data_IF_164746617317
#
_entry.id   IF_164746617317
#
_cell.length_a   1.000
_cell.length_b   1.000
_cell.length_c   1.000
_cell.angle_alpha   90.00
_cell.angle_beta   90.00
_cell.angle_gamma   90.00
#
_symmetry.space_group_name_H-M   'P 1'
#
loop_
_entity.id
_entity.type
_entity.pdbx_description
1 polymer ?
#
# COMPACT_ATOMS: atom_id res chain seq x y z
N UNK A 1 -14.26 20.54 34.32
CA UNK A 1 -15.32 19.84 34.14
C UNK A 1 -14.55 19.45 32.23
N UNK A 2 -13.87 17.89 32.78
CA UNK A 2 -12.93 17.86 31.50
C UNK A 2 -13.66 17.61 30.11
N UNK A 3 -13.23 17.97 28.82
CA UNK A 3 -13.45 17.66 27.49
C UNK A 3 -13.59 16.14 27.28
N UNK A 4 -13.92 15.41 28.28
CA UNK A 4 -13.69 13.76 27.80
C UNK A 4 -14.25 13.32 26.50
N UNK A 5 -15.11 14.22 25.32
CA UNK A 5 -15.16 13.67 24.30
C UNK A 5 -14.94 13.69 22.91
N UNK A 6 -13.91 14.51 23.13
CA UNK A 6 -13.00 14.84 21.91
C UNK A 6 -11.92 14.40 21.93
N UNK A 7 -11.11 13.99 22.73
CA UNK A 7 -9.72 13.47 23.19
C UNK A 7 -9.66 11.77 22.81
N UNK A 8 -10.42 11.09 23.18
CA UNK A 8 -11.15 9.71 22.63
C UNK A 8 -11.29 9.47 21.18
N UNK A 9 -11.95 10.14 20.22
CA UNK A 9 -12.02 10.12 18.77
C UNK A 9 -10.10 10.68 18.01
N UNK A 10 -9.46 11.22 18.60
CA UNK A 10 -8.64 11.91 18.21
C UNK A 10 -7.44 11.40 18.01
N UNK A 11 -7.11 10.23 19.89
CA UNK A 11 -6.65 9.53 19.51
C UNK A 11 -6.46 8.15 19.30
N UNK A 12 -7.51 7.99 18.84
CA UNK A 12 -8.26 6.94 17.43
C UNK A 12 -7.37 7.03 16.47
N UNK A 13 -7.93 8.20 15.49
CA UNK A 13 -7.39 8.85 14.21
C UNK A 13 -5.98 8.74 14.15
N UNK A 14 -5.15 9.22 15.23
CA UNK A 14 -3.24 9.47 15.80
C UNK A 14 -2.61 8.05 15.75
N UNK A 15 -3.34 7.18 16.73
CA UNK A 15 -2.95 5.85 16.40
C UNK A 15 -3.25 5.14 15.51
N UNK A 16 -4.19 5.17 14.86
CA UNK A 16 -4.15 4.81 13.08
C UNK A 16 -3.27 5.16 11.69
N UNK A 17 -3.04 6.59 12.20
CA UNK A 17 -2.26 7.32 11.14
C UNK A 17 -0.50 6.84 11.67
N UNK A 18 -0.04 6.62 12.88
CA UNK A 18 1.42 5.44 13.12
C UNK A 18 1.14 4.43 12.82
N UNK A 19 0.56 3.69 12.68
CA UNK A 19 0.16 2.20 12.29
C UNK A 19 -0.09 2.13 10.69
N UNK A 20 -0.25 2.98 10.30
CA UNK A 20 -0.21 3.33 8.68
C UNK A 20 1.41 3.54 8.47
N UNK A 21 1.62 4.73 8.84
CA UNK A 21 3.11 4.90 8.75
C UNK A 21 4.23 3.58 9.21
N UNK A 22 3.95 2.70 10.57
CA UNK A 22 5.02 1.55 10.48
C UNK A 22 5.06 0.73 9.42
N UNK A 23 3.82 0.19 9.12
CA UNK A 23 3.09 -0.80 7.96
C UNK A 23 3.97 -0.28 6.60
N UNK A 24 3.65 1.04 6.24
CA UNK A 24 4.20 1.65 5.03
C UNK A 24 6.20 1.69 5.07
N UNK A 25 6.44 1.90 5.78
CA UNK A 25 7.97 1.76 5.85
C UNK A 25 8.06 0.55 6.46
N UNK A 26 7.94 -0.57 6.91
CA UNK A 26 8.55 -1.75 7.38
C UNK A 26 8.45 -2.72 5.96
N UNK A 27 7.10 -2.49 5.45
CA UNK A 27 7.09 -3.24 3.84
C UNK A 27 7.42 -2.48 2.61
N UNK A 28 7.49 -0.95 2.99
CA UNK A 28 7.82 -0.55 1.67
C UNK A 28 6.72 0.02 0.59
N UNK A 29 5.42 0.05 1.15
CA UNK A 29 4.39 0.14 0.27
C UNK A 29 4.17 1.92 0.32
N UNK A 30 3.24 2.43 -0.27
CA UNK A 30 2.70 3.79 0.36
C UNK A 30 1.76 3.62 1.03
N UNK A 31 1.62 5.03 1.75
CA UNK A 31 0.59 5.04 2.93
C UNK A 31 -0.99 4.45 2.38
N UNK A 32 -0.94 4.82 1.26
CA UNK A 32 -2.44 5.16 0.93
C UNK A 32 -2.66 3.11 0.79
N UNK A 33 -2.01 2.65 0.37
CA UNK A 33 -2.35 1.19 0.10
C UNK A 33 -1.87 0.68 2.00
N UNK A 34 -1.16 1.12 2.59
CA UNK A 34 -1.26 1.14 4.15
C UNK A 34 -2.57 1.04 4.85
N UNK A 35 -3.17 2.05 4.27
CA UNK A 35 -4.59 2.85 4.69
C UNK A 35 -5.69 1.46 4.06
N UNK A 36 -5.61 1.26 2.69
CA UNK A 36 -6.30 0.38 2.44
C UNK A 36 -6.45 -1.19 2.40
N UNK A 37 -5.77 -1.51 3.17
CA UNK A 37 -4.97 -2.74 4.15
C UNK A 37 -5.56 -2.96 4.68
N UNK A 38 -5.69 -1.81 6.13
CA UNK A 38 -5.91 -1.35 7.43
C UNK A 38 -7.38 -1.73 7.43
N UNK A 39 -8.18 -0.94 6.43
CA UNK A 39 -9.77 -0.55 6.34
C UNK A 39 -10.32 -2.17 5.95
N UNK A 40 -9.31 -2.84 5.08
CA UNK A 40 -9.91 -4.04 4.18
C UNK A 40 -9.80 -5.29 5.66
N UNK A 41 -8.69 -5.63 5.70
CA UNK A 41 -8.00 -6.81 6.73
C UNK A 41 -8.22 -6.09 8.26
N UNK A 42 -8.73 -4.83 8.89
CA UNK A 42 -8.07 -4.74 10.03
C UNK A 42 -6.76 -4.36 10.28
N UNK A 43 -6.61 -4.57 12.27
CA UNK A 43 -5.50 -4.22 12.48
C UNK A 43 -4.75 -5.26 12.51
N UNK A 44 -4.56 -6.31 11.50
CA UNK A 44 -4.17 -7.81 12.06
C UNK A 44 -2.39 -7.76 11.30
N UNK A 45 -1.65 -7.47 11.75
CA UNK A 45 -0.52 -7.08 11.63
C UNK A 45 0.51 -8.24 10.77
N UNK A 46 0.08 -9.69 11.03
CA UNK A 46 0.61 -10.93 10.25
C UNK A 46 -0.22 -10.66 8.70
N UNK A 47 -1.27 -10.69 8.81
CA UNK A 47 -1.88 -10.26 7.17
C UNK A 47 -2.14 -9.25 6.66
N UNK A 48 -1.51 -7.82 7.68
CA UNK A 48 -0.96 -6.64 6.57
C UNK A 48 0.18 -7.06 5.86
N UNK A 49 1.25 -7.47 6.51
CA UNK A 49 2.94 -7.60 6.07
C UNK A 49 2.26 -8.69 4.64
N UNK A 50 1.62 -9.79 4.87
CA UNK A 50 1.82 -11.00 3.88
C UNK A 50 1.09 -9.91 2.51
N UNK A 51 0.03 -9.43 2.83
CA UNK A 51 -0.45 -8.69 1.54
C UNK A 51 0.07 -7.90 0.85
N UNK A 52 1.15 -6.43 1.79
CA UNK A 52 1.68 -5.85 1.93
C UNK A 52 2.84 -6.55 0.66
N UNK A 53 3.89 -7.94 1.12
CA UNK A 53 4.42 -8.37 0.56
C UNK A 53 4.06 -8.66 -1.28
N UNK A 54 2.66 -9.39 -1.16
CA UNK A 54 2.05 -9.46 -2.67
C UNK A 54 2.12 -8.14 -3.21
N UNK A 55 1.63 -7.09 -2.80
CA UNK A 55 1.89 -6.02 -3.66
C UNK A 55 2.70 -5.35 -4.22
N UNK A 56 3.91 -5.39 -3.29
CA UNK A 56 5.57 -5.59 -3.91
C UNK A 56 5.84 -6.47 -4.73
N UNK A 57 5.32 -7.64 -5.09
CA UNK A 57 5.54 -8.46 -5.81
C UNK A 57 5.04 -8.21 -6.87
N UNK A 58 3.61 -7.75 -7.46
CA UNK A 58 2.81 -7.20 -8.26
C UNK A 58 3.08 -5.96 -9.04
N UNK A 59 3.56 -5.40 -7.91
CA UNK A 59 4.52 -3.61 -8.62
C UNK A 59 5.67 -4.30 -9.12
N UNK A 60 6.13 -5.50 -8.68
CA UNK A 60 7.61 -6.03 -9.44
C UNK A 60 7.81 -6.60 -10.60
N UNK A 61 6.27 -7.52 -10.89
CA UNK A 61 6.28 -7.97 -11.50
C UNK A 61 5.58 -7.47 -12.94
N UNK A 62 4.60 -6.16 -12.51
CA UNK A 62 3.89 -5.46 -13.58
C UNK A 62 5.07 -4.69 -14.35
N UNK A 63 5.90 -3.88 -13.63
CA UNK A 63 6.78 -3.72 -14.40
C UNK A 63 7.84 -4.41 -15.30
N UNK A 64 7.84 -6.21 -15.23
CA UNK A 64 8.23 -7.31 -16.00
C UNK A 64 7.61 -7.46 -17.42
N UNK A 65 6.64 -7.05 -17.16
CA UNK A 65 5.58 -7.98 -17.91
C UNK A 65 5.42 -7.19 -19.46
N UNK A 66 5.88 -5.42 -18.96
CA UNK A 66 5.70 -4.54 -20.00
C UNK A 66 7.39 -4.18 -21.09
N UNK A 67 8.03 -4.97 -20.95
CA UNK A 67 9.71 -4.81 -21.87
C UNK A 67 10.11 -6.31 -22.43
N UNK A 68 8.93 -7.10 -23.13
CA UNK A 68 9.02 -8.11 -24.04
C UNK A 68 8.38 -8.08 -25.24
N UNK A 69 7.25 -6.95 -25.12
CA UNK A 69 7.11 -6.77 -26.98
C UNK A 69 8.13 -6.04 -27.69
N UNK A 70 9.33 -6.34 -28.15
CA UNK A 70 9.72 -5.87 -29.31
C UNK A 70 9.18 -6.73 -30.75
N UNK A 71 7.82 -5.67 -30.64
CA UNK A 71 7.41 -5.90 -32.14
C UNK A 71 8.65 -5.34 -33.29
N UNK A 72 8.85 -6.11 -34.53
CA UNK A 72 9.48 -5.84 -35.69
C UNK A 72 7.85 -4.62 -36.47
N UNK A 73 8.56 -3.25 -36.36
CA UNK A 73 7.81 -2.58 -37.55
C UNK A 73 8.43 -2.50 -38.47
N UNK A 74 7.87 -3.06 -39.91
CA UNK A 74 8.58 -2.78 -40.85
C UNK A 74 8.02 -1.42 -41.74
N UNK A 75 8.94 -0.69 -41.75
CA UNK A 75 8.84 0.42 -42.53
C UNK A 75 9.10 0.11 -43.53
N UNK A 76 7.65 0.19 -44.39
CA UNK A 76 7.29 0.07 -45.76
C UNK A 76 7.70 1.53 -46.68
N UNK A 77 9.06 1.48 -47.30
CA UNK A 77 9.50 2.77 -48.53
C UNK A 77 8.93 2.07 -49.46
N UNK A 78 7.92 2.62 -50.27
CA UNK A 78 8.04 2.96 -52.18
C UNK A 78 6.75 3.03 -52.54
#
# INVERSE_FOLDING_TARGET
MTPQGEASREDSERQDTDRIRDLAERTRIPSGLALALILKYGNEPNVLDREAAKFRRDAKNGGRQGAAACWPIPWSSS
#
